data_IF_525107493134
#
_entry.id   IF_525107493134
#
_cell.length_a   1.000
_cell.length_b   1.000
_cell.length_c   1.000
_cell.angle_alpha   90.00
_cell.angle_beta   90.00
_cell.angle_gamma   90.00
#
_symmetry.space_group_name_H-M   'P 1'
#
loop_
_entity.id
_entity.type
_entity.pdbx_description
1 polymer ?
#
# COMPACT_ATOMS: atom_id res chain seq x y z
N UNK A 1 -5.80 -9.52 27.28
CA UNK A 1 -4.34 -9.13 27.04
C UNK A 1 -5.25 -7.74 26.02
N UNK A 2 -5.28 -6.77 26.06
CA UNK A 2 -5.55 -5.72 24.79
C UNK A 2 -4.72 -5.76 24.17
N UNK A 3 -4.54 -5.96 22.91
CA UNK A 3 -3.63 -5.87 21.57
C UNK A 3 -2.88 -4.49 21.28
N UNK A 4 -1.44 -4.42 21.24
CA UNK A 4 -1.21 -2.76 20.56
C UNK A 4 -1.79 -2.30 19.65
N UNK A 5 -2.12 -3.48 19.01
CA UNK A 5 -2.51 -2.93 17.19
C UNK A 5 -4.14 -2.33 17.96
N UNK A 6 -4.86 -2.62 18.72
CA UNK A 6 -5.87 -1.88 19.27
C UNK A 6 -5.66 -0.30 19.81
N UNK A 7 -5.07 -0.33 20.15
CA UNK A 7 -4.91 1.39 20.58
C UNK A 7 -4.55 2.21 19.86
N UNK A 8 -3.22 1.85 18.80
CA UNK A 8 -3.29 2.69 17.96
C UNK A 8 -4.01 2.92 16.30
N UNK A 9 -5.15 1.80 16.41
CA UNK A 9 -6.20 1.47 15.28
C UNK A 9 -7.36 2.65 16.09
N UNK A 10 -6.97 2.80 17.45
CA UNK A 10 -8.63 3.87 18.13
C UNK A 10 -7.71 4.95 17.92
N UNK A 11 -6.22 5.29 18.10
CA UNK A 11 -5.46 6.68 18.25
C UNK A 11 -5.98 7.19 16.35
N UNK A 12 -5.60 6.54 15.46
CA UNK A 12 -5.81 6.92 14.14
C UNK A 12 -6.63 7.04 13.48
N UNK A 13 -8.00 6.23 14.04
CA UNK A 13 -9.47 6.45 13.71
C UNK A 13 -9.78 7.71 14.63
N UNK A 14 -9.38 8.35 16.00
CA UNK A 14 -9.64 9.62 16.52
C UNK A 14 -9.19 10.63 15.67
N UNK A 15 -7.54 10.03 15.29
CA UNK A 15 -7.15 11.21 14.61
C UNK A 15 -7.81 11.83 13.26
N UNK A 16 -8.00 10.78 12.68
CA UNK A 16 -9.35 11.23 11.38
C UNK A 16 -10.31 11.46 11.07
N UNK A 17 -11.19 11.49 12.69
CA UNK A 17 -12.62 11.67 13.07
C UNK A 17 -12.03 13.45 13.80
N UNK A 18 -11.39 13.72 14.50
CA UNK A 18 -11.20 15.14 14.49
C UNK A 18 -10.96 15.96 12.92
N UNK A 19 -9.84 15.43 12.85
CA UNK A 19 -9.66 16.02 11.51
C UNK A 19 -11.35 16.59 10.67
N UNK A 20 -11.66 15.76 10.76
CA UNK A 20 -13.13 15.48 9.74
C UNK A 20 -13.85 16.41 10.17
N UNK A 21 -13.84 16.66 11.68
CA UNK A 21 -14.53 17.14 12.75
C UNK A 21 -14.32 18.59 12.19
N UNK A 22 -13.04 18.93 12.46
CA UNK A 22 -12.11 20.52 11.86
C UNK A 22 -12.76 20.70 10.40
N UNK A 23 -12.41 20.36 9.48
CA UNK A 23 -12.47 19.92 8.03
C UNK A 23 -14.18 21.03 7.82
N UNK A 24 -15.15 19.80 8.42
CA UNK A 24 -16.40 20.44 8.33
C UNK A 24 -16.51 21.82 9.47
N UNK A 25 -15.94 21.56 10.23
CA UNK A 25 -16.09 23.30 11.07
C UNK A 25 -15.84 24.39 9.91
N UNK A 26 -14.52 24.53 9.25
CA UNK A 26 -13.96 25.05 8.41
C UNK A 26 -15.06 25.64 7.10
N UNK A 27 -15.71 24.20 6.48
CA UNK A 27 -16.40 24.64 5.46
C UNK A 27 -17.78 25.12 5.84
N UNK A 28 -18.47 24.93 6.70
CA UNK A 28 -19.18 25.21 7.19
C UNK A 28 -18.88 26.89 7.69
N UNK A 29 -18.02 27.49 8.22
CA UNK A 29 -18.14 29.06 8.60
C UNK A 29 -17.79 29.45 7.55
N UNK A 30 -17.13 28.61 6.58
CA UNK A 30 -17.23 29.35 5.30
C UNK A 30 -17.61 29.41 4.60
N UNK A 31 -18.52 28.47 4.26
CA UNK A 31 -20.65 28.66 3.91
C UNK A 31 -21.20 29.74 4.41
N UNK A 32 -21.36 29.83 5.50
CA UNK A 32 -21.55 31.10 6.55
C UNK A 32 -21.46 32.40 5.67
N UNK A 33 -19.61 32.25 5.71
CA UNK A 33 -19.19 34.14 5.18
C UNK A 33 -19.71 34.18 3.98
N UNK A 34 -19.60 33.16 2.68
CA UNK A 34 -20.18 33.59 1.26
C UNK A 34 -21.44 33.94 1.32
N UNK A 35 -22.30 33.07 2.31
CA UNK A 35 -23.71 33.53 2.05
C UNK A 35 -23.69 35.02 3.03
N UNK A 36 -22.98 35.69 3.55
CA UNK A 36 -23.09 36.33 4.03
C UNK A 36 -22.72 37.89 3.47
N UNK A 37 -21.41 37.15 2.98
CA UNK A 37 -20.13 38.38 2.42
C UNK A 37 -20.11 38.41 0.77
N UNK A 38 -20.41 38.04 0.27
CA UNK A 38 -20.50 37.72 -0.96
C UNK A 38 -20.01 38.53 -1.87
N UNK A 39 -19.23 39.65 -1.62
CA UNK A 39 -18.39 40.50 -2.18
C UNK A 39 -16.95 40.11 -2.15
N UNK A 40 -16.78 38.87 -0.86
CA UNK A 40 -15.55 38.60 -0.99
C UNK A 40 -15.44 37.08 -1.05
N UNK A 41 -16.75 36.65 -1.43
CA UNK A 41 -16.94 34.99 -1.84
C UNK A 41 -15.60 34.26 -2.11
N UNK A 42 -15.31 35.11 -3.81
CA UNK A 42 -14.12 34.90 -4.25
C UNK A 42 -13.03 34.85 -3.87
N UNK A 43 -12.66 35.28 -2.63
CA UNK A 43 -11.31 34.69 -1.76
C UNK A 43 -11.57 33.81 -0.78
N UNK A 44 -12.72 33.96 -0.16
CA UNK A 44 -13.11 33.03 1.22
C UNK A 44 -13.10 31.20 0.81
N UNK A 45 -13.27 31.47 -0.37
CA UNK A 45 -13.80 29.95 -0.91
C UNK A 45 -12.55 29.53 -1.39
N UNK A 46 -11.69 29.76 -2.07
CA UNK A 46 -10.12 29.04 -2.32
C UNK A 46 -9.39 29.00 -0.75
N UNK A 47 -9.47 29.90 -0.07
CA UNK A 47 -8.56 29.81 1.59
C UNK A 47 -9.56 28.79 2.30
N UNK A 48 -10.93 28.47 2.41
CA UNK A 48 -11.04 27.67 2.88
C UNK A 48 -10.71 26.20 2.36
N UNK A 49 -10.84 25.75 1.14
CA UNK A 49 -10.26 25.20 0.39
C UNK A 49 -8.63 24.53 0.75
N UNK A 50 -8.10 25.67 0.73
CA UNK A 50 -6.45 25.72 1.17
C UNK A 50 -6.07 24.56 2.60
N UNK A 51 -7.25 25.52 3.44
CA UNK A 51 -7.03 25.03 4.75
C UNK A 51 -7.73 24.00 5.13
N UNK A 52 -8.62 23.20 4.06
CA UNK A 52 -9.00 21.50 4.15
C UNK A 52 -7.95 20.96 3.84
N UNK A 53 -7.57 21.08 2.70
CA UNK A 53 -6.71 20.00 2.00
C UNK A 53 -5.69 20.33 3.06
N UNK A 54 -5.10 21.50 3.53
CA UNK A 54 -3.63 21.19 4.54
C UNK A 54 -4.24 20.45 5.43
N UNK A 55 -5.37 20.56 6.34
CA UNK A 55 -5.28 19.72 7.99
C UNK A 55 -6.01 17.83 7.12
N UNK A 56 -6.38 18.05 6.15
CA UNK A 56 -6.45 16.82 5.68
C UNK A 56 -4.96 15.71 5.62
N UNK A 57 -4.11 16.51 4.47
CA UNK A 57 -2.82 15.93 4.36
C UNK A 57 -1.82 15.44 6.15
N UNK A 58 -2.22 16.75 6.33
CA UNK A 58 -1.39 16.37 7.86
C UNK A 58 -2.55 15.92 9.24
N UNK A 59 -3.76 15.20 9.13
CA UNK A 59 -3.77 13.66 9.62
C UNK A 59 -3.38 12.58 8.75
N UNK A 60 -3.75 12.92 7.42
CA UNK A 60 -3.26 11.45 6.92
C UNK A 60 -1.60 11.31 7.26
N UNK A 61 -0.69 12.00 7.23
CA UNK A 61 1.16 12.02 7.21
C UNK A 61 1.08 11.66 8.89
N UNK A 62 0.34 12.22 9.86
CA UNK A 62 -0.07 11.71 10.98
C UNK A 62 -0.32 10.21 11.38
N UNK A 63 -1.56 9.61 11.04
CA UNK A 63 -1.69 8.14 10.65
C UNK A 63 -0.88 7.56 10.07
N UNK A 64 -0.12 8.07 9.11
CA UNK A 64 0.71 7.39 8.68
C UNK A 64 2.17 7.01 9.49
N UNK A 65 2.47 7.92 10.21
CA UNK A 65 3.67 7.54 11.41
C UNK A 65 3.13 7.12 12.33
N UNK A 66 2.27 6.98 12.78
CA UNK A 66 1.31 6.11 13.80
C UNK A 66 1.32 4.52 13.02
N UNK A 67 1.16 4.03 12.68
CA UNK A 67 1.12 3.16 11.66
C UNK A 67 2.74 2.59 11.43
N UNK A 68 3.29 3.35 10.30
CA UNK A 68 4.53 2.55 10.26
C UNK A 68 5.68 2.52 11.83
N UNK A 69 5.15 3.73 13.10
CA UNK A 69 6.07 2.91 14.34
C UNK A 69 5.60 2.30 14.49
N UNK A 70 4.33 1.67 14.69
CA UNK A 70 3.70 0.40 15.12
C UNK A 70 3.92 -0.56 14.50
N UNK A 71 3.97 -0.67 12.75
CA UNK A 71 4.49 -1.92 12.06
C UNK A 71 5.73 -2.07 12.36
N UNK A 72 6.95 -0.78 12.84
CA UNK A 72 8.12 -1.18 13.40
C UNK A 72 8.39 -1.63 14.81
N UNK A 73 7.04 -0.91 15.35
CA UNK A 73 7.73 -1.76 16.92
C UNK A 73 6.76 -3.25 16.73
N UNK A 74 5.78 -3.58 16.10
CA UNK A 74 5.31 -5.12 15.84
C UNK A 74 6.43 -5.71 15.32
N UNK A 75 7.24 -5.50 14.46
CA UNK A 75 8.64 -6.29 13.85
C UNK A 75 9.60 -6.50 15.35
N UNK A 76 9.72 -5.18 16.17
CA UNK A 76 10.85 -5.22 17.18
C UNK A 76 10.40 -6.46 18.43
N UNK A 77 8.88 -6.05 18.42
CA UNK A 77 8.36 -7.05 19.51
C UNK A 77 8.30 -8.43 18.94
N UNK A 78 8.55 -9.00 17.70
CA UNK A 78 8.28 -10.42 17.34
C UNK A 78 10.00 -10.86 17.15
N UNK A 79 11.12 -9.45 16.95
CA UNK A 79 12.24 -10.45 17.31
C UNK A 79 12.83 -9.94 18.82
N UNK A 80 11.77 -9.44 19.64
CA UNK A 80 12.35 -10.24 20.62
C UNK A 80 11.76 -10.78 21.65
N UNK A 81 10.76 -11.49 21.20
CA UNK A 81 10.28 -13.16 21.15
C UNK A 81 10.92 -13.94 20.92
N UNK A 82 11.64 -13.79 19.51
CA UNK A 82 12.23 -14.25 18.56
C UNK A 82 13.49 -14.49 18.34
N UNK A 83 14.37 -13.47 19.17
CA UNK A 83 15.61 -13.62 19.29
C UNK A 83 16.22 -15.05 20.35
N UNK A 84 15.43 -15.79 21.29
CA UNK A 84 16.06 -16.86 21.41
C UNK A 84 15.24 -18.08 20.31
N UNK A 85 14.62 -17.63 19.23
CA UNK A 85 14.18 -18.95 18.18
C UNK A 85 14.99 -18.64 16.70
N UNK A 86 15.69 -17.67 16.60
CA UNK A 86 16.37 -17.03 15.63
C UNK A 86 17.77 -17.72 15.26
N UNK A 87 18.55 -17.75 16.33
CA UNK A 87 19.65 -18.65 16.58
C UNK A 87 19.87 -20.09 15.82
N UNK A 88 18.93 -20.98 15.84
CA UNK A 88 19.07 -22.47 15.15
C UNK A 88 17.92 -22.66 13.87
N UNK A 89 17.29 -22.01 13.84
CA UNK A 89 15.98 -22.45 12.12
C UNK A 89 15.79 -21.30 11.22
N UNK A 90 16.71 -20.48 10.79
CA UNK A 90 16.37 -19.61 9.44
C UNK A 90 16.32 -20.26 8.33
N UNK A 91 16.76 -21.65 7.74
CA UNK A 91 16.40 -22.37 6.74
C UNK A 91 15.34 -22.23 6.30
N UNK A 92 14.10 -22.65 6.72
CA UNK A 92 12.92 -23.45 6.16
C UNK A 92 11.84 -22.43 5.55
N UNK A 93 12.07 -21.16 5.75
CA UNK A 93 10.71 -20.79 4.87
C UNK A 93 11.58 -20.09 3.70
N UNK A 94 12.92 -19.69 3.83
CA UNK A 94 13.57 -19.30 2.34
C UNK A 94 14.04 -20.64 1.16
N UNK A 95 13.75 -21.51 2.41
CA UNK A 95 13.89 -23.04 1.15
C UNK A 95 12.81 -23.54 0.52
N UNK A 96 11.46 -23.33 1.42
CA UNK A 96 10.31 -22.84 0.83
C UNK A 96 10.21 -22.14 -0.43
N UNK A 97 10.58 -20.72 -0.16
CA UNK A 97 10.44 -20.30 -1.53
C UNK A 97 11.64 -20.46 -2.30
N UNK A 98 12.94 -21.17 -2.48
CA UNK A 98 13.46 -21.66 -3.26
C UNK A 98 14.55 -20.53 -3.36
N UNK A 99 14.92 -19.83 -2.61
CA UNK A 99 16.20 -18.59 -2.47
C UNK A 99 16.94 -19.32 -1.44
N UNK A 100 18.22 -19.42 -1.57
CA UNK A 100 19.30 -19.85 -1.19
C UNK A 100 20.27 -18.76 -1.02
N UNK A 101 21.35 -18.67 0.28
CA UNK A 101 21.81 -17.51 0.40
C UNK A 101 22.68 -17.20 -0.80
N UNK A 102 22.93 -18.26 -1.65
CA UNK A 102 23.92 -17.89 -3.16
C UNK A 102 23.34 -17.66 -4.66
N UNK A 103 21.46 -17.78 -4.03
CA UNK A 103 20.85 -17.25 -5.22
C UNK A 103 20.73 -15.78 -5.91
N UNK A 104 21.36 -15.86 -7.17
CA UNK A 104 21.62 -14.47 -7.73
C UNK A 104 20.39 -14.84 -9.16
N UNK A 105 19.89 -13.50 -9.18
CA UNK A 105 18.58 -13.63 -10.44
C UNK A 105 17.48 -13.30 -10.86
N UNK A 106 16.76 -13.85 -11.30
CA UNK A 106 15.29 -13.31 -11.34
C UNK A 106 14.65 -14.53 -10.87
N UNK A 107 13.10 -14.52 -10.20
CA UNK A 107 12.35 -15.80 -9.42
C UNK A 107 10.97 -14.89 -9.93
N UNK A 108 10.19 -15.74 -10.17
CA UNK A 108 8.40 -16.23 -10.57
C UNK A 108 7.88 -16.60 -9.25
N UNK A 109 7.14 -15.90 -8.69
CA UNK A 109 6.46 -16.51 -7.85
C UNK A 109 4.60 -16.36 -7.92
N UNK A 110 4.10 -17.45 -7.43
CA UNK A 110 2.59 -18.15 -7.60
C UNK A 110 2.13 -17.61 -6.40
N UNK A 111 0.78 -16.86 -6.94
CA UNK A 111 0.16 -16.08 -5.42
C UNK A 111 -1.39 -15.96 -5.79
N UNK A 112 -1.66 -17.08 -4.44
CA UNK A 112 -2.75 -16.76 -4.36
C UNK A 112 -3.46 -16.66 -3.38
N UNK A 113 -4.75 -15.94 -2.85
CA UNK A 113 -5.55 -15.23 -2.51
C UNK A 113 -4.59 -14.22 -0.90
N UNK A 114 -3.63 -13.68 -2.13
CA UNK A 114 -2.22 -12.70 -1.12
C UNK A 114 -1.44 -13.55 -0.36
N UNK A 115 -1.11 -15.05 -0.87
CA UNK A 115 -0.30 -16.01 -0.18
C UNK A 115 0.67 -16.77 -1.44
N UNK A 116 1.82 -16.82 -1.26
CA UNK A 116 2.64 -17.44 -1.87
C UNK A 116 2.48 -19.14 -2.19
N UNK A 117 2.02 -19.58 -3.17
CA UNK A 117 1.94 -21.57 -3.30
C UNK A 117 2.99 -22.05 -4.22
N UNK A 118 3.79 -21.19 -4.79
CA UNK A 118 4.89 -21.82 -5.55
C UNK A 118 6.04 -20.62 -5.88
N UNK A 119 7.22 -20.73 -5.94
CA UNK A 119 8.37 -20.15 -6.87
C UNK A 119 9.03 -20.84 -7.79
N UNK A 120 10.12 -20.39 -8.68
CA UNK A 120 10.89 -20.90 -9.75
C UNK A 120 11.87 -19.78 -10.18
N UNK A 121 12.86 -20.25 -10.43
CA UNK A 121 14.11 -19.47 -10.69
C UNK A 121 13.53 -19.07 -11.99
N UNK A 122 14.01 -17.59 -12.80
CA UNK A 122 14.13 -17.62 -14.45
C UNK A 122 15.00 -17.52 -14.58
N UNK A 123 15.65 -18.14 -15.60
CA UNK A 123 16.55 -18.30 -16.01
C UNK A 123 17.52 -16.73 -17.00
N UNK A 124 18.67 -17.09 -16.65
CA UNK A 124 18.93 -15.14 -17.67
C UNK A 124 18.53 -15.19 -19.25
N UNK A 125 18.65 -16.04 -19.60
CA UNK A 125 18.33 -16.43 -20.95
C UNK A 125 16.74 -16.43 -21.37
N UNK A 126 15.84 -16.50 -20.60
CA UNK A 126 14.47 -16.21 -20.31
C UNK A 126 14.18 -14.87 -20.57
N UNK A 127 13.26 -14.75 -21.62
CA UNK A 127 12.54 -13.30 -22.09
C UNK A 127 11.35 -13.51 -21.46
N UNK A 128 11.09 -12.08 -20.14
CA UNK A 128 10.31 -11.75 -19.57
C UNK A 128 9.39 -11.22 -19.85
N UNK A 129 7.88 -10.77 -20.27
CA UNK A 129 7.53 -9.82 -21.33
C UNK A 129 6.04 -9.99 -20.69
N UNK A 130 5.16 -8.75 -20.61
CA UNK A 130 3.95 -8.75 -20.81
C UNK A 130 3.08 -9.64 -21.91
N UNK A 131 1.85 -9.46 -21.96
CA UNK A 131 0.93 -10.16 -22.80
C UNK A 131 1.53 -9.11 -24.78
N UNK A 132 1.44 -8.34 -24.63
CA UNK A 132 1.20 -7.03 -25.90
C UNK A 132 2.78 -7.92 -26.20
N UNK A 133 4.20 -8.00 -25.47
CA UNK A 133 5.27 -8.72 -25.93
C UNK A 133 5.29 -9.84 -26.34
N UNK A 134 4.67 -10.62 -25.73
CA UNK A 134 4.57 -11.98 -26.17
C UNK A 134 3.94 -11.83 -27.88
N UNK A 135 2.74 -11.12 -27.80
CA UNK A 135 2.20 -11.33 -28.90
C UNK A 135 3.23 -10.73 -30.56
N UNK A 136 3.74 -9.63 -30.23
CA UNK A 136 4.72 -8.96 -30.94
C UNK A 136 5.91 -10.22 -31.21
N UNK A 137 6.54 -10.57 -30.45
CA UNK A 137 7.48 -11.69 -30.49
C UNK A 137 6.65 -12.57 -31.27
N UNK A 138 5.68 -13.36 -31.26
CA UNK A 138 4.81 -14.40 -31.61
C UNK A 138 4.88 -13.63 -33.30
N UNK A 139 4.30 -12.44 -33.56
CA UNK A 139 3.98 -12.49 -34.72
C UNK A 139 5.76 -12.23 -35.55
N UNK A 140 6.56 -11.71 -35.25
CA UNK A 140 8.24 -12.16 -35.62
C UNK A 140 8.56 -13.19 -35.81
N UNK A 141 7.86 -14.01 -34.92
CA UNK A 141 8.50 -15.31 -35.65
C UNK A 141 7.13 -16.15 -36.67
N UNK A 142 6.31 -15.26 -37.42
CA UNK A 142 5.62 -15.52 -37.84
C UNK A 142 3.81 -16.14 -37.90
N UNK A 143 3.93 -15.84 -36.33
CA UNK A 143 2.87 -16.07 -35.65
C UNK A 143 1.74 -15.35 -35.04
N UNK A 144 0.06 -15.68 -35.73
CA UNK A 144 -0.69 -14.80 -35.62
C UNK A 144 -1.78 -15.35 -34.12
N UNK A 145 -1.66 -14.72 -33.39
CA UNK A 145 -2.24 -14.34 -31.86
C UNK A 145 -3.15 -14.06 -32.22
N UNK A 146 -4.43 -14.69 -32.10
CA UNK A 146 -6.05 -14.28 -31.94
C UNK A 146 -6.59 -14.47 -30.39
N UNK A 147 -7.48 -13.73 -29.88
CA UNK A 147 -7.85 -14.31 -28.37
C UNK A 147 -8.67 -14.81 -29.03
N UNK A 148 -9.09 -15.89 -28.09
CA UNK A 148 -10.00 -17.09 -28.22
C UNK A 148 -11.75 -15.81 -28.03
N UNK A 149 -12.21 -15.56 -29.00
CA UNK A 149 -13.55 -15.32 -28.56
C UNK A 149 -14.49 -16.40 -27.81
N UNK A 150 -14.70 -15.59 -26.64
CA UNK A 150 -15.80 -15.96 -26.03
C UNK A 150 -17.26 -16.62 -26.27
N UNK A 151 -17.24 -18.09 -26.51
CA UNK A 151 -18.86 -18.53 -26.57
C UNK A 151 -19.45 -17.70 -25.33
N UNK A 152 -20.31 -17.50 -25.72
CA UNK A 152 -21.75 -16.61 -24.53
C UNK A 152 -22.21 -18.06 -24.49
#
# INVERSE_FOLDING_TARGET
>A
MRNNFDISAEAAIMTLVNALVEIGAIAKEADKHVACKTEYSGAITPQALACIELHAIEAIKQVGSMMEAEIRASDETEMRGLVPMLNENQPDFLKRLGIYPSTTGRVMLYVESGRITANTPIPDDHITTNFDGFVHLAARAGYRVEPLKATA
#
